data_IF_046624002711
#
_entry.id   IF_046624002711
#
_cell.length_a   1.000
_cell.length_b   1.000
_cell.length_c   1.000
_cell.angle_alpha   90.00
_cell.angle_beta   90.00
_cell.angle_gamma   90.00
#
_symmetry.space_group_name_H-M   'P 1'
#
loop_
_entity.id
_entity.type
_entity.pdbx_description
1 polymer ?
#
# COMPACT_ATOMS: atom_id res chain seq x y z
N UNK A 1 -16.92 -0.04 -18.72
CA UNK A 1 -15.93 0.47 -17.05
C UNK A 1 -16.74 -0.96 -16.22
N UNK A 2 -15.96 -0.96 -15.29
CA UNK A 2 -16.09 -2.20 -14.10
C UNK A 2 -15.61 -1.41 -12.49
N UNK A 3 -15.93 -1.89 -11.86
CA UNK A 3 -15.26 -2.27 -10.64
C UNK A 3 -15.95 -3.64 -9.64
N UNK A 4 -15.35 -3.58 -8.17
CA UNK A 4 -15.75 -4.54 -7.40
C UNK A 4 -16.24 -4.10 -6.10
N UNK A 5 -16.73 -5.10 -5.06
CA UNK A 5 -16.46 -5.10 -3.90
C UNK A 5 -16.25 -6.37 -3.19
N UNK A 6 -15.88 -6.29 -2.07
CA UNK A 6 -15.54 -7.30 -1.35
C UNK A 6 -15.30 -7.52 0.28
N UNK A 7 -15.87 -8.11 0.90
CA UNK A 7 -15.84 -8.91 1.97
C UNK A 7 -15.55 -9.89 2.28
N UNK A 8 -14.42 -9.99 3.31
CA UNK A 8 -13.88 -11.46 4.17
C UNK A 8 -13.55 -10.84 5.25
N UNK A 9 -14.46 -11.41 6.69
CA UNK A 9 -14.25 -11.50 7.76
C UNK A 9 -14.48 -12.70 8.90
N UNK A 10 -13.42 -12.86 9.54
CA UNK A 10 -13.23 -14.11 10.60
C UNK A 10 -15.18 -14.76 11.06
N UNK A 11 -16.07 -13.75 11.17
CA UNK A 11 -17.08 -14.30 12.07
C UNK A 11 -18.31 -14.04 10.60
N UNK A 12 -19.30 -14.45 10.63
CA UNK A 12 -20.48 -14.34 9.60
C UNK A 12 -21.19 -13.48 9.78
N UNK A 13 -21.41 -12.70 11.41
CA UNK A 13 -22.04 -11.49 11.35
C UNK A 13 -20.99 -10.50 10.80
N UNK A 14 -20.20 -10.20 10.77
CA UNK A 14 -19.09 -9.21 10.13
C UNK A 14 -19.50 -9.19 8.79
N UNK A 15 -20.02 -10.05 7.85
CA UNK A 15 -20.05 -10.03 6.39
C UNK A 15 -20.84 -8.87 5.96
N UNK A 16 -20.39 -8.17 5.31
CA UNK A 16 -21.46 -7.19 4.32
C UNK A 16 -22.10 -7.99 3.73
N UNK A 17 -24.08 -7.77 3.79
CA UNK A 17 -24.50 -8.00 2.93
C UNK A 17 -24.38 -8.04 1.60
N UNK A 18 -24.77 -9.31 0.71
CA UNK A 18 -24.18 -8.89 -0.30
C UNK A 18 -25.33 -8.05 -1.73
N UNK A 19 -26.47 -7.49 -1.18
CA UNK A 19 -27.25 -6.23 -2.27
C UNK A 19 -26.46 -5.31 -1.59
N UNK A 20 -25.69 -5.04 -0.17
CA UNK A 20 -25.37 -3.70 -0.19
C UNK A 20 -23.79 -3.85 -1.03
N UNK A 21 -23.13 -5.32 -0.83
CA UNK A 21 -21.73 -5.01 -1.69
C UNK A 21 -21.81 -5.09 -3.43
N UNK A 22 -23.10 -5.58 -3.63
CA UNK A 22 -23.59 -5.33 -5.62
C UNK A 22 -23.81 -3.88 -5.40
N UNK A 23 -24.42 -2.76 -4.30
CA UNK A 23 -25.13 -1.42 -4.70
C UNK A 23 -22.92 -0.47 -4.52
N UNK A 24 -22.55 -1.31 -3.76
CA UNK A 24 -21.54 -0.30 -3.18
C UNK A 24 -20.32 -0.32 -4.95
N UNK A 25 -20.24 -2.16 -5.51
CA UNK A 25 -19.46 -1.84 -7.00
C UNK A 25 -20.13 -1.00 -7.77
N UNK A 26 -21.31 -1.14 -8.05
CA UNK A 26 -22.51 -0.65 -9.19
C UNK A 26 -21.91 0.98 -8.70
N UNK A 27 -22.11 1.39 -8.22
CA UNK A 27 -22.15 2.98 -8.02
C UNK A 27 -20.94 3.76 -8.02
N UNK A 28 -19.34 2.60 -7.82
CA UNK A 28 -18.20 2.85 -8.03
C UNK A 28 -18.27 2.79 -9.45
N UNK A 29 -18.92 1.83 -10.21
CA UNK A 29 -18.20 1.53 -11.49
C UNK A 29 -19.53 2.99 -12.42
N UNK A 30 -20.40 3.44 -12.11
CA UNK A 30 -21.60 4.02 -12.46
C UNK A 30 -20.18 5.38 -12.44
N UNK A 31 -19.45 6.02 -11.24
CA UNK A 31 -18.63 6.90 -11.09
C UNK A 31 -17.60 6.99 -12.34
N UNK A 32 -17.08 5.84 -12.83
CA UNK A 32 -16.49 5.79 -13.72
C UNK A 32 -16.75 6.03 -15.21
N UNK A 33 -17.77 5.92 -15.53
CA UNK A 33 -18.46 5.99 -16.70
C UNK A 33 -18.12 7.94 -17.65
N UNK A 34 -17.89 7.61 -18.82
CA UNK A 34 -17.35 8.41 -19.52
C UNK A 34 -15.96 9.12 -19.18
N UNK A 35 -14.68 8.33 -18.90
CA UNK A 35 -13.45 8.59 -18.81
C UNK A 35 -12.69 9.58 -19.96
N UNK A 36 -12.16 10.37 -19.60
CA UNK A 36 -11.57 11.67 -20.32
C UNK A 36 -9.97 11.27 -20.11
N UNK A 37 -9.35 11.76 -21.17
CA UNK A 37 -7.75 11.21 -21.53
C UNK A 37 -7.12 12.64 -20.79
N UNK A 38 -5.94 11.97 -20.23
CA UNK A 38 -5.27 13.71 -19.87
C UNK A 38 -4.05 13.31 -20.44
N UNK A 39 -2.96 14.62 -20.42
CA UNK A 39 -1.74 14.78 -21.46
C UNK A 39 -0.73 13.69 -20.14
N UNK A 40 0.24 14.11 -20.74
CA UNK A 40 1.62 13.60 -20.16
C UNK A 40 1.91 14.79 -19.15
N UNK A 41 2.10 14.50 -17.77
CA UNK A 41 2.06 15.61 -16.87
C UNK A 41 3.21 14.89 -15.89
N UNK A 42 3.74 15.98 -14.81
CA UNK A 42 4.36 15.45 -12.92
C UNK A 42 3.47 15.95 -12.17
N UNK A 43 2.69 15.40 -11.77
CA UNK A 43 1.74 15.28 -10.34
C UNK A 43 1.33 14.61 -9.60
N UNK A 44 0.88 15.26 -8.81
CA UNK A 44 0.68 14.20 -7.11
C UNK A 44 -0.32 13.28 -7.51
N UNK A 45 -0.19 12.08 -6.86
CA UNK A 45 -0.75 10.58 -6.96
C UNK A 45 -1.47 10.51 -6.03
N UNK A 46 -3.14 10.47 -5.71
CA UNK A 46 -3.55 9.45 -4.14
C UNK A 46 -4.38 8.46 -4.29
N UNK A 47 -3.74 7.61 -3.81
CA UNK A 47 -3.64 6.32 -4.12
C UNK A 47 -4.96 6.02 -2.71
N UNK A 48 -6.13 5.09 -3.68
CA UNK A 48 -7.19 4.69 -2.75
C UNK A 48 -6.55 3.81 -2.02
N UNK A 49 -7.13 4.02 -0.97
CA UNK A 49 -6.84 2.60 0.54
C UNK A 49 -6.86 0.92 -0.43
N UNK A 50 -7.90 0.91 -1.07
CA UNK A 50 -7.45 -0.07 -1.86
C UNK A 50 -6.46 -0.84 -2.59
N UNK A 51 -6.05 0.26 -3.16
CA UNK A 51 -4.74 0.38 -4.06
C UNK A 51 -3.67 0.71 -3.45
N UNK A 52 -3.78 1.77 -2.14
CA UNK A 52 -2.06 1.83 -1.11
C UNK A 52 -1.87 0.45 -0.42
N UNK A 53 -2.61 -0.36 0.10
CA UNK A 53 -2.49 -1.71 0.05
C UNK A 53 -1.31 -2.31 -0.44
N UNK A 54 -1.04 -2.30 -2.44
CA UNK A 54 -0.52 -2.54 -2.94
C UNK A 54 0.94 -2.52 -2.95
N UNK A 55 1.12 -0.76 -2.58
CA UNK A 55 2.23 -0.27 -2.16
C UNK A 55 2.71 -0.78 -0.54
N UNK A 56 2.12 -0.89 0.35
CA UNK A 56 2.63 -1.54 1.28
C UNK A 56 2.93 -3.41 1.27
N UNK A 57 2.44 -4.17 0.36
CA UNK A 57 2.62 -5.36 -0.07
C UNK A 57 4.16 -5.33 -0.83
N UNK A 58 4.43 -4.62 -1.77
CA UNK A 58 5.73 -3.87 -2.09
C UNK A 58 6.74 -4.24 -1.55
N UNK A 59 6.48 -3.47 -0.38
CA UNK A 59 7.28 -2.61 1.27
C UNK A 59 7.95 -3.98 1.82
N UNK A 60 6.37 -4.71 1.91
CA UNK A 60 7.00 -6.01 2.41
C UNK A 60 7.49 -7.16 1.69
N UNK A 61 7.50 -7.15 0.74
CA UNK A 61 8.28 -8.41 -0.54
C UNK A 61 9.88 -8.04 -0.12
N UNK A 62 9.56 -6.42 -0.79
CA UNK A 62 11.57 -5.98 -0.70
C UNK A 62 12.13 -5.92 0.68
N UNK A 63 11.56 -6.00 1.67
CA UNK A 63 11.98 -6.70 3.12
C UNK A 63 11.77 -8.06 3.15
N UNK A 64 11.59 -8.97 2.81
CA UNK A 64 11.59 -10.21 2.96
C UNK A 64 12.93 -10.78 3.29
N UNK A 65 13.25 -11.52 3.96
CA UNK A 65 14.31 -12.30 4.21
C UNK A 65 15.09 -13.01 3.23
N UNK A 66 14.32 -13.44 2.44
CA UNK A 66 14.76 -14.15 0.99
C UNK A 66 14.91 -13.13 -0.22
N UNK A 67 14.80 -12.00 0.01
CA UNK A 67 14.69 -10.51 -1.05
C UNK A 67 16.10 -10.61 -0.85
N UNK A 68 16.22 -10.44 0.56
CA UNK A 68 17.94 -9.38 1.13
C UNK A 68 18.56 -10.38 0.80
N UNK A 69 18.73 -11.79 1.47
CA UNK A 69 19.77 -12.84 1.07
C UNK A 69 19.59 -12.77 -0.40
N UNK A 70 18.98 -13.15 -1.25
CA UNK A 70 19.72 -13.35 -3.02
C UNK A 70 20.21 -11.65 -3.56
N UNK A 71 20.26 -10.47 -2.67
CA UNK A 71 20.60 -9.95 -3.16
C UNK A 71 19.86 -8.73 -4.25
N UNK A 72 18.00 -8.97 -4.10
CA UNK A 72 17.16 -8.58 -5.18
C UNK A 72 16.22 -7.72 -4.24
N UNK A 73 16.77 -6.80 -4.00
CA UNK A 73 16.07 -5.56 -2.78
C UNK A 73 16.89 -4.57 -2.91
N UNK A 74 16.02 -3.85 -3.10
CA UNK A 74 16.57 -2.07 -3.18
C UNK A 74 16.66 -1.39 -1.44
N UNK A 75 16.13 -2.52 -0.85
CA UNK A 75 16.18 -1.92 0.81
C UNK A 75 17.22 -3.16 1.31
N UNK A 76 18.07 -3.79 0.72
CA UNK A 76 19.02 -4.34 1.36
C UNK A 76 20.17 -3.59 2.11
N UNK A 77 20.42 -3.36 2.71
CA UNK A 77 21.37 -3.28 3.99
C UNK A 77 21.16 -1.62 4.16
N UNK A 78 19.90 -1.42 4.63
CA UNK A 78 18.99 -0.44 4.81
C UNK A 78 18.23 -0.35 6.18
N UNK A 79 18.53 -1.37 7.33
CA UNK A 79 18.14 -1.60 8.75
C UNK A 79 18.81 0.30 9.46
N UNK A 80 18.31 0.39 9.99
CA UNK A 80 18.25 1.64 10.61
C UNK A 80 18.93 3.00 9.90
N UNK A 81 18.67 2.95 8.36
CA UNK A 81 18.15 3.84 7.94
C UNK A 81 17.01 4.55 7.79
N UNK A 82 17.07 5.96 7.46
CA UNK A 82 15.78 6.68 7.03
C UNK A 82 15.37 6.57 5.53
N UNK A 83 14.26 5.53 5.45
CA UNK A 83 13.84 4.89 4.21
C UNK A 83 11.99 5.50 3.78
N UNK A 84 11.95 6.27 4.67
CA UNK A 84 10.30 7.31 4.49
C UNK A 84 10.72 7.98 5.42
N UNK A 85 9.57 9.16 5.23
CA UNK A 85 9.53 10.69 5.74
C UNK A 85 8.96 9.96 7.29
N UNK A 86 9.69 11.20 8.04
CA UNK A 86 9.39 11.12 9.53
C UNK A 86 8.56 10.67 10.29
N UNK A 87 7.11 11.09 9.53
CA UNK A 87 6.17 10.69 10.07
C UNK A 87 5.28 9.06 10.18
N UNK A 88 6.06 8.52 9.59
CA UNK A 88 5.90 7.37 9.13
C UNK A 88 5.92 6.27 9.91
N UNK A 89 5.36 5.40 10.27
CA UNK A 89 4.80 4.47 10.80
C UNK A 89 4.46 2.89 10.59
N UNK A 90 5.28 1.99 10.37
CA UNK A 90 4.59 0.40 9.79
C UNK A 90 4.80 -0.65 10.77
N UNK A 91 3.47 -1.59 10.82
CA UNK A 91 3.85 -2.33 11.87
C UNK A 91 3.11 -3.75 11.24
N UNK A 92 3.04 -4.66 11.77
CA UNK A 92 2.66 -6.32 11.25
C UNK A 92 2.82 -6.39 13.40
N UNK A 93 1.26 -7.03 12.76
CA UNK A 93 0.37 -7.51 14.28
C UNK A 93 0.15 -8.37 14.50
N UNK A 94 0.41 -9.94 14.51
CA UNK A 94 -0.06 -10.88 14.49
C UNK A 94 -1.64 -11.30 15.18
N UNK A 95 -1.55 -10.87 16.39
CA UNK A 95 -2.71 -10.62 17.49
C UNK A 95 -3.59 -9.19 17.54
N UNK A 96 -3.68 -9.00 16.49
CA UNK A 96 -4.93 -8.41 15.95
C UNK A 96 -6.42 -9.33 16.15
N UNK A 97 -7.13 -8.81 16.88
CA UNK A 97 -8.48 -9.42 17.32
C UNK A 97 -9.28 -9.24 15.99
N UNK A 98 -9.52 -10.47 15.21
CA UNK A 98 -10.00 -10.71 14.22
C UNK A 98 -9.78 -10.05 13.02
N UNK A 99 -8.10 -9.98 12.39
CA UNK A 99 -7.73 -9.63 12.08
C UNK A 99 -7.32 -11.07 11.10
N UNK A 100 -7.60 -11.16 9.82
CA UNK A 100 -7.19 -11.65 8.82
C UNK A 100 -5.84 -12.60 8.44
N UNK A 101 -5.05 -11.72 9.20
CA UNK A 101 -3.90 -12.56 9.06
C UNK A 101 -3.37 -13.29 10.63
N UNK A 102 -4.07 -13.13 11.69
CA UNK A 102 -3.79 -13.13 13.11
C UNK A 102 -3.08 -14.54 13.10
N UNK A 103 -2.01 -15.10 13.45
CA UNK A 103 -1.52 -16.09 14.18
C UNK A 103 -0.43 -16.05 15.49
N UNK A 104 -0.21 -17.28 15.99
CA UNK A 104 0.42 -17.59 17.37
C UNK A 104 1.50 -17.42 16.22
N UNK A 105 1.81 -18.38 15.26
CA UNK A 105 2.85 -18.96 15.22
C UNK A 105 3.46 -18.99 13.50
N UNK A 106 4.33 -18.65 13.04
CA UNK A 106 4.27 -18.92 11.79
C UNK A 106 4.56 -20.39 11.01
N UNK A 107 4.74 -20.33 9.41
CA UNK A 107 4.77 -21.71 9.63
C UNK A 107 6.06 -22.43 9.42
N UNK A 108 7.17 -22.09 10.66
CA UNK A 108 8.27 -23.13 11.23
C UNK A 108 7.96 -22.91 12.35
N UNK A 109 6.63 -22.64 12.90
CA UNK A 109 6.36 -23.35 14.56
C UNK A 109 6.91 -21.73 15.61
N UNK A 110 7.78 -20.94 14.74
CA UNK A 110 8.36 -19.90 15.63
C UNK A 110 7.11 -18.30 15.83
N UNK A 111 7.33 -18.74 17.29
CA UNK A 111 6.38 -17.67 17.99
C UNK A 111 6.31 -15.93 17.03
N UNK A 112 5.32 -15.78 16.88
CA UNK A 112 4.71 -14.66 16.07
C UNK A 112 4.20 -13.12 17.09
N UNK A 113 5.08 -12.92 16.94
CA UNK A 113 5.19 -11.05 17.66
C UNK A 113 4.88 -9.76 17.07
N UNK A 114 4.61 -8.47 17.82
CA UNK A 114 4.24 -7.76 16.92
C UNK A 114 5.32 -6.60 16.50
N UNK A 115 5.89 -6.44 15.36
CA UNK A 115 6.95 -5.91 15.06
C UNK A 115 6.63 -4.49 14.40
N UNK A 116 7.44 -3.64 14.77
CA UNK A 116 7.34 -2.36 14.55
C UNK A 116 8.68 -2.50 13.01
N UNK A 117 8.46 -2.34 12.15
CA UNK A 117 9.09 -2.46 11.08
C UNK A 117 9.50 -1.31 9.95
N UNK A 118 8.76 -0.20 10.61
CA UNK A 118 9.32 1.10 10.10
C UNK A 118 9.20 2.16 11.85
N UNK A 119 9.95 2.64 12.10
CA UNK A 119 9.62 3.51 13.40
C UNK A 119 10.02 5.37 12.85
N UNK A 120 9.05 5.83 12.60
CA UNK A 120 9.30 7.32 12.22
C UNK A 120 10.14 7.74 10.94
N UNK A 121 10.07 6.77 10.09
CA UNK A 121 10.41 6.91 8.70
C UNK A 121 11.79 6.01 9.05
N UNK A 122 12.66 5.45 10.10
CA UNK A 122 13.65 4.25 9.80
C UNK A 122 12.76 2.82 9.58
N UNK A 123 13.93 2.09 8.85
CA UNK A 123 13.69 0.56 8.75
C UNK A 123 14.11 -0.01 9.98
N UNK A 124 13.21 -0.58 10.41
CA UNK A 124 14.15 -1.35 11.45
C UNK A 124 13.80 -2.84 12.26
N UNK A 125 13.22 -3.78 10.63
CA UNK A 125 13.33 -5.14 10.86
C UNK A 125 12.60 -5.85 9.30
N UNK A 126 13.87 -6.28 8.91
CA UNK A 126 13.00 -7.47 8.21
C UNK A 126 12.07 -8.58 8.41
N UNK A 127 11.29 -8.80 7.85
CA UNK A 127 10.78 -10.30 7.50
C UNK A 127 11.63 -11.25 7.08
N UNK A 128 11.48 -12.09 8.87
CA UNK A 128 13.02 -13.29 8.89
C UNK A 128 12.16 -14.33 8.61
N UNK A 129 12.52 -15.49 7.93
CA UNK A 129 12.26 -16.94 8.33
C UNK A 129 13.67 -17.66 9.02
N UNK A 130 13.58 -18.95 9.49
CA UNK A 130 14.89 -19.50 9.83
C UNK A 130 15.95 -19.66 8.87
N UNK A 131 15.38 -20.23 7.73
CA UNK A 131 16.26 -20.67 6.44
C UNK A 131 17.07 -19.30 5.51
N UNK A 132 16.83 -18.19 5.73
CA UNK A 132 17.30 -16.78 5.15
C UNK A 132 17.82 -16.03 5.89
N UNK A 133 17.30 -16.36 7.41
CA UNK A 133 17.64 -15.97 8.47
C UNK A 133 19.10 -16.22 8.95
N UNK A 134 19.50 -17.75 8.72
CA UNK A 134 20.79 -17.97 8.81
C UNK A 134 21.95 -17.66 7.81
N UNK A 135 21.29 -17.35 6.56
CA UNK A 135 22.07 -16.83 5.61
C UNK A 135 22.73 -15.21 6.13
N UNK A 136 21.80 -14.66 6.65
CA UNK A 136 21.74 -13.46 7.12
C UNK A 136 22.68 -12.87 8.27
N UNK A 137 22.89 -13.87 9.19
CA UNK A 137 22.96 -14.05 10.25
C UNK A 137 22.13 -13.67 11.61
N UNK A 138 20.50 -13.31 11.37
CA UNK A 138 19.53 -12.71 11.67
C UNK A 138 19.20 -13.97 12.29
N UNK A 139 18.18 -13.70 13.30
CA UNK A 139 17.09 -14.64 13.81
C UNK A 139 15.74 -14.13 13.56
N UNK A 140 15.01 -15.65 13.29
CA UNK A 140 14.19 -15.61 12.62
C UNK A 140 12.64 -14.92 13.66
N UNK A 141 12.26 -13.91 13.06
CA UNK A 141 10.79 -13.46 13.90
C UNK A 141 9.63 -13.90 13.61
N UNK A 142 9.93 -14.84 13.27
CA UNK A 142 7.96 -15.28 13.38
C UNK A 142 7.42 -14.90 12.06
N UNK A 143 8.22 -14.44 11.08
CA UNK A 143 7.57 -14.38 9.30
C UNK A 143 7.50 -15.12 8.38
N UNK A 144 7.73 -16.67 8.72
CA UNK A 144 7.71 -17.87 7.18
C UNK A 144 6.69 -17.63 6.94
N UNK A 145 6.44 -17.17 5.87
CA UNK A 145 5.29 -17.04 5.02
C UNK A 145 4.99 -15.42 4.85
N UNK A 146 5.37 -15.17 5.20
CA UNK A 146 5.68 -13.37 5.07
C UNK A 146 5.03 -12.96 6.51
N UNK A 147 4.19 -11.61 5.93
CA UNK A 147 3.48 -10.60 6.74
C UNK A 147 2.33 -10.95 7.35
N UNK A 148 1.94 -10.71 8.24
CA UNK A 148 0.38 -11.10 9.24
C UNK A 148 -0.43 -10.23 9.27
N UNK A 149 -1.05 -9.34 9.97
CA UNK A 149 -1.94 -7.98 9.59
C UNK A 149 -1.15 -6.34 9.52
N UNK A 150 -0.43 -6.53 8.35
CA UNK A 150 0.25 -5.43 8.24
C UNK A 150 -0.54 -4.20 8.02
N UNK A 151 0.45 -3.50 8.63
CA UNK A 151 -0.16 -2.01 8.26
C UNK A 151 0.17 -0.68 8.46
N UNK A 152 0.06 0.24 7.59
CA UNK A 152 0.55 1.71 7.57
C UNK A 152 -0.16 2.65 8.69
N UNK A 153 0.22 3.02 9.54
CA UNK A 153 -0.46 3.70 10.86
C UNK A 153 -1.09 5.46 9.71
N UNK A 154 -2.03 5.71 10.88
CA UNK A 154 -2.85 6.79 9.79
C UNK A 154 -1.94 7.96 10.01
N UNK A 155 -2.14 8.62 9.14
CA UNK A 155 -1.82 10.18 9.22
C UNK A 155 -3.03 11.27 10.09
N UNK A 156 -2.11 12.63 10.08
CA UNK A 156 -2.97 13.68 11.23
C UNK A 156 -4.41 14.23 10.37
N UNK A 157 -4.21 14.37 9.13
CA UNK A 157 -5.23 14.95 7.47
C UNK A 157 -6.52 14.14 7.30
N UNK A 158 -7.28 14.38 7.50
CA UNK A 158 -8.66 14.00 7.08
C UNK A 158 -8.28 13.57 5.48
N UNK A 159 -9.14 12.63 4.67
CA UNK A 159 -9.06 12.60 3.21
C UNK A 159 -9.36 14.10 2.54
N UNK A 160 -10.67 14.90 2.87
CA UNK A 160 -11.04 16.01 2.81
C UNK A 160 -9.91 16.88 2.70
N UNK A 161 -9.28 17.07 3.72
CA UNK A 161 -7.87 17.59 3.66
C UNK A 161 -6.60 17.01 2.69
N UNK A 162 -5.98 16.37 2.36
CA UNK A 162 -5.41 15.76 1.65
C UNK A 162 -5.78 15.91 -0.12
N UNK A 163 -6.88 16.14 -0.56
CA UNK A 163 -7.29 16.32 -1.83
C UNK A 163 -7.01 18.14 -2.43
N UNK A 164 -6.77 18.86 -0.92
CA UNK A 164 -6.73 20.14 -1.32
C UNK A 164 -5.19 20.84 -1.25
N UNK A 165 -4.07 19.61 -0.69
CA UNK A 165 -2.90 20.00 -0.54
C UNK A 165 -2.29 20.60 -2.21
N UNK A 166 -2.52 20.10 -3.26
CA UNK A 166 -2.49 20.67 -4.45
C UNK A 166 -3.87 21.03 -5.28
N UNK A 167 -3.23 21.67 -6.34
CA UNK A 167 -4.51 22.52 -7.12
C UNK A 167 -4.72 21.52 -7.74
N UNK A 168 -3.90 20.57 -8.13
CA UNK A 168 -4.46 19.15 -9.45
C UNK A 168 -3.64 18.34 -8.58
N UNK A 169 -4.68 17.11 -8.78
CA UNK A 169 -4.10 15.81 -8.43
C UNK A 169 -4.55 14.74 -9.14
N UNK A 170 -4.05 13.32 -8.96
CA UNK A 170 -5.43 12.25 -9.73
C UNK A 170 -5.77 11.11 -8.39
N UNK A 171 -6.31 11.25 -8.04
CA UNK A 171 -6.88 9.83 -7.14
C UNK A 171 -7.19 8.50 -7.79
N UNK A 172 -6.42 7.89 -7.74
CA UNK A 172 -6.26 6.52 -8.22
C UNK A 172 -6.88 5.49 -7.38
N UNK A 173 -7.89 4.85 -8.18
CA UNK A 173 -8.78 3.88 -7.80
C UNK A 173 -8.41 2.09 -8.36
N UNK A 174 -7.72 2.09 -8.98
CA UNK A 174 -7.10 0.93 -10.19
C UNK A 174 -5.97 1.17 -10.57
N UNK A 175 -5.16 0.04 -10.37
CA UNK A 175 -3.84 -0.45 -11.02
C UNK A 175 -3.82 -1.09 -11.66
N UNK A 176 -3.40 -1.32 -13.27
CA UNK A 176 -3.23 -3.17 -13.89
C UNK A 176 -1.59 -3.17 -14.08
N UNK A 177 -1.08 -4.42 -13.76
CA UNK A 177 -0.06 -4.79 -13.90
C UNK A 177 1.08 -5.07 -12.72
N UNK A 178 1.87 -6.15 -13.07
CA UNK A 178 3.11 -5.97 -12.10
C UNK A 178 4.02 -4.69 -12.71
N UNK A 179 4.24 -3.90 -11.81
CA UNK A 179 4.87 -2.63 -12.15
C UNK A 179 6.19 -2.11 -11.12
N UNK A 180 6.29 -3.64 -10.20
CA UNK A 180 7.43 -3.44 -9.19
C UNK A 180 8.71 -3.98 -9.60
N UNK A 181 9.53 -3.49 -9.88
CA UNK A 181 11.07 -3.80 -9.78
C UNK A 181 11.68 -4.01 -8.18
N UNK A 182 11.69 -4.80 -7.63
CA UNK A 182 12.23 -4.66 -5.92
C UNK A 182 13.91 -5.07 -5.90
N UNK A 183 14.59 -4.96 -7.47
CA UNK A 183 15.91 -4.51 -7.32
C UNK A 183 16.39 -3.18 -7.49
N UNK A 184 15.67 -2.69 -8.32
CA UNK A 184 15.51 -0.85 -7.99
C UNK A 184 15.07 -0.33 -7.78
N UNK A 185 14.14 -0.79 -7.24
CA UNK A 185 12.81 0.43 -6.89
C UNK A 185 11.91 1.13 -7.44
N UNK A 186 12.28 0.80 -9.07
CA UNK A 186 11.42 1.23 -10.13
C UNK A 186 9.77 0.63 -9.72
N UNK A 187 9.05 1.62 -9.90
CA UNK A 187 7.50 1.33 -10.12
C UNK A 187 6.69 2.11 -11.23
N UNK A 188 6.13 1.41 -11.98
CA UNK A 188 5.58 1.56 -13.27
C UNK A 188 3.98 1.04 -13.33
N UNK A 189 3.02 1.19 -13.56
CA UNK A 189 1.56 0.62 -13.59
C UNK A 189 0.60 1.18 -14.40
N UNK A 190 -0.30 0.57 -15.30
CA UNK A 190 -1.43 1.10 -15.82
C UNK A 190 -2.13 1.77 -14.57
N UNK A 191 -2.90 3.18 -14.87
CA UNK A 191 -3.76 3.08 -13.95
C UNK A 191 -5.28 4.03 -14.19
N UNK A 192 -6.41 3.13 -13.97
CA UNK A 192 -8.09 4.26 -13.36
C UNK A 192 -7.72 5.04 -12.53
N UNK A 193 -8.77 6.35 -12.61
CA UNK A 193 -8.81 7.26 -11.50
C UNK A 193 -9.78 8.01 -11.60
N UNK A 194 -9.64 9.24 -10.99
CA UNK A 194 -10.40 11.15 -11.44
C UNK A 194 -9.30 11.74 -11.27
N UNK A 195 -9.37 12.94 -11.85
CA UNK A 195 -9.22 14.24 -11.94
C UNK A 195 -9.18 14.72 -10.73
N UNK A 196 -8.51 15.50 -9.80
CA UNK A 196 -9.39 15.94 -8.49
C UNK A 196 -8.43 17.73 -9.10
N UNK A 197 -9.43 18.76 -9.17
CA UNK A 197 -8.45 20.15 -8.82
C UNK A 197 -9.45 20.88 -8.30
N UNK A 198 -8.54 21.93 -7.19
CA UNK A 198 -8.72 22.64 -6.02
C UNK A 198 -9.51 21.54 -5.30
N UNK A 199 -9.15 20.22 -4.93
CA UNK A 199 -10.00 19.43 -3.93
C UNK A 199 -11.52 18.38 -4.35
N UNK A 200 -11.76 19.30 -5.32
CA UNK A 200 -13.03 18.36 -6.14
C UNK A 200 -12.74 17.38 -7.11
N UNK A 201 -13.60 16.30 -7.19
CA UNK A 201 -13.70 15.39 -7.97
C UNK A 201 -14.31 15.90 -9.69
N UNK A 202 -13.58 15.81 -10.86
CA UNK A 202 -13.94 16.61 -12.17
C UNK A 202 -14.52 15.58 -12.74
N UNK A 203 -13.68 14.40 -13.54
CA UNK A 203 -14.17 13.75 -14.10
C UNK A 203 -13.29 11.71 -13.80
N UNK A 204 -13.85 11.02 -14.52
CA UNK A 204 -12.90 9.88 -14.57
C UNK A 204 -11.66 9.76 -15.39
N UNK A 205 -10.75 9.07 -15.48
CA UNK A 205 -9.54 9.25 -16.13
C UNK A 205 -8.96 7.57 -16.47
N UNK A 206 -8.90 7.44 -17.51
CA UNK A 206 -8.40 6.04 -17.85
C UNK A 206 -7.19 6.09 -18.80
N UNK A 207 -6.85 4.42 -18.94
CA UNK A 207 -5.90 4.57 -19.97
C UNK A 207 -4.07 5.13 -19.84
N UNK A 208 -3.66 5.48 -18.36
CA UNK A 208 -3.02 6.57 -18.25
C UNK A 208 -1.95 5.25 -17.21
N UNK A 209 -0.59 5.64 -17.59
CA UNK A 209 0.69 5.40 -16.82
C UNK A 209 0.75 5.67 -15.81
N UNK A 210 1.69 5.32 -14.68
CA UNK A 210 2.26 6.82 -13.70
C UNK A 210 2.92 5.71 -12.90
N UNK A 211 4.09 6.36 -13.32
CA UNK A 211 5.34 5.97 -12.71
C UNK A 211 6.21 6.54 -11.66
N UNK A 212 7.55 5.84 -10.87
CA UNK A 212 8.14 6.53 -10.10
C UNK A 212 8.99 5.73 -9.53
N UNK A 213 9.79 5.43 -8.43
CA UNK A 213 10.90 5.18 -7.63
C UNK A 213 10.49 5.37 -6.42
N UNK A 214 10.17 3.89 -5.77
CA UNK A 214 10.02 3.58 -4.42
C UNK A 214 11.24 4.65 -3.01
N UNK A 215 11.87 4.21 -3.77
CA UNK A 215 13.40 5.54 -2.81
C UNK A 215 12.69 7.25 -2.72
N UNK A 216 11.67 7.80 -4.11
CA UNK A 216 11.84 9.06 -3.87
C UNK A 216 10.22 8.90 -2.86
N UNK A 217 9.39 7.97 -3.54
CA UNK A 217 7.90 7.51 -3.70
C UNK A 217 7.81 7.99 -1.56
N UNK A 218 8.59 6.86 -1.15
CA UNK A 218 8.44 6.62 0.20
C UNK A 218 9.00 7.83 0.73
N UNK A 219 10.26 8.61 0.58
CA UNK A 219 9.87 10.13 1.19
C UNK A 219 8.95 11.00 0.70
N UNK A 220 8.12 10.88 -0.17
CA UNK A 220 7.11 12.06 -0.50
C UNK A 220 6.43 11.79 0.07
N UNK A 221 5.83 10.71 0.74
CA UNK A 221 4.31 10.24 1.22
C UNK A 221 3.54 11.08 2.29
N UNK A 222 2.30 11.23 2.11
CA UNK A 222 1.51 12.28 2.98
C UNK A 222 0.18 11.53 3.06
N UNK A 223 0.04 10.73 4.29
CA UNK A 223 -0.98 10.09 4.79
C UNK A 223 -2.48 10.65 4.84
N UNK A 224 -3.45 10.34 4.93
CA UNK A 224 -4.83 10.39 5.58
C UNK A 224 -5.26 10.00 7.21
N UNK A 225 -5.82 10.14 7.49
CA UNK A 225 -6.57 9.66 8.75
C UNK A 225 -7.68 8.32 8.59
N UNK A 226 -7.63 7.70 7.60
CA UNK A 226 -8.72 6.79 7.14
C UNK A 226 -8.47 5.62 6.89
N UNK A 227 -7.57 4.67 7.68
CA UNK A 227 -7.25 3.75 7.91
C UNK A 227 -8.04 2.95 8.49
N UNK A 228 -8.78 1.70 7.15
CA UNK A 228 -9.62 0.66 7.75
C UNK A 228 -9.36 -0.92 7.87
N UNK A 229 -9.11 -1.58 8.63
CA UNK A 229 -9.09 -3.07 8.82
C UNK A 229 -9.97 -3.71 8.21
N UNK A 230 -9.47 -3.93 6.74
CA UNK A 230 -10.42 -4.66 6.38
C UNK A 230 -9.78 -6.33 5.36
N UNK A 231 -8.56 -6.04 5.54
CA UNK A 231 -7.48 -6.84 4.54
C UNK A 231 -6.25 -7.22 5.35
N UNK A 232 -5.21 -8.69 5.49
CA UNK A 232 -4.15 -8.43 5.93
C UNK A 232 -3.34 -7.95 5.93
N UNK A 233 -3.33 -7.02 5.04
CA UNK A 233 -2.49 -5.90 4.72
C UNK A 233 -3.23 -4.45 4.43
N UNK A 234 -3.48 -3.28 5.22
CA UNK A 234 -4.14 -2.35 5.18
C UNK A 234 -3.66 -0.74 5.05
N UNK A 235 -4.13 -0.05 5.10
CA UNK A 235 -3.53 1.14 4.22
C UNK A 235 -4.07 2.31 4.15
N UNK A 236 -4.33 3.63 5.40
CA UNK A 236 -4.79 4.51 4.73
C UNK A 236 -5.12 4.90 3.25
N UNK A 237 -5.50 6.10 2.86
CA UNK A 237 -5.28 6.89 1.20
C UNK A 237 -3.74 7.86 1.93
N UNK A 238 -3.06 7.70 0.66
CA UNK A 238 -1.39 7.83 0.64
C UNK A 238 -1.67 8.67 -0.72
N UNK A 239 -1.19 10.05 -0.62
CA UNK A 239 -0.51 10.71 -1.89
C UNK A 239 0.74 11.06 -1.31
N UNK A 240 1.01 11.05 -2.55
CA UNK A 240 2.81 10.68 -3.64
C UNK A 240 3.23 11.79 -4.24
N UNK A 241 4.13 12.84 -4.02
CA UNK A 241 4.18 14.01 -4.67
C UNK A 241 5.08 13.55 -6.09
N UNK A 242 5.19 14.04 -6.92
CA UNK A 242 5.79 14.22 -7.95
C UNK A 242 6.02 13.00 -8.59
N UNK A 243 5.18 12.17 -8.92
CA UNK A 243 4.94 10.74 -10.00
C UNK A 243 4.89 11.13 -11.33
N UNK A 244 5.43 10.84 -12.23
CA UNK A 244 4.70 10.67 -13.29
C UNK A 244 3.77 10.42 -14.24
N UNK A 245 2.71 10.88 -14.46
CA UNK A 245 1.92 10.30 -15.15
C UNK A 245 2.15 10.45 -17.09
N UNK A 246 2.03 9.29 -17.87
CA UNK A 246 1.81 9.02 -19.06
C UNK A 246 0.68 9.13 -19.27
N UNK A 247 0.03 9.93 -20.52
CA UNK A 247 -1.36 9.90 -20.92
C UNK A 247 -1.09 10.32 -22.67
N UNK A 248 -2.55 10.31 -23.26
CA UNK A 248 -2.60 10.54 -24.40
C UNK A 248 -3.13 12.11 -24.77
#
# INVERSE_FOLDING_TARGET
ERDYELTSKCHLNDIIKPKNLGNIAAEQTIKKLSPKKIGSDKISIIFDRRIAKGLLSSFASAISSSAIARGTSFLKDKIDQQIFSDTINIFDKPDLVKGLGSQYFDSEGVKSETLKLVENGFLREYLVDTYNGRKLELKSNGRSGGSTNLYLENGKMSFDELLKINSKNLYITETIGHGTNLVTGDYSVGATGFLIENGEFKHPVNEITIAGNFNDMFKNITLANDLEFKYSVNSPTIMIEGMTVAGK
#
